data_IF_429052314077
#
_entry.id   IF_429052314077
#
_cell.length_a   1.000
_cell.length_b   1.000
_cell.length_c   1.000
_cell.angle_alpha   90.00
_cell.angle_beta   90.00
_cell.angle_gamma   90.00
#
_symmetry.space_group_name_H-M   'P 1'
#
loop_
_entity.id
_entity.type
_entity.pdbx_description
1 polymer ?
#
# COMPACT_ATOMS: atom_id res chain seq x y z
N UNK A 1 6.05 15.91 9.39
CA UNK A 1 4.63 15.27 9.22
C UNK A 1 3.80 14.11 9.92
N UNK A 2 3.12 14.29 10.73
CA UNK A 2 2.47 13.40 11.62
C UNK A 2 1.87 12.60 10.72
N UNK A 3 2.29 10.89 10.50
CA UNK A 3 0.96 9.97 10.82
C UNK A 3 0.01 9.73 11.57
N UNK A 4 -0.88 9.93 11.81
CA UNK A 4 -2.16 10.15 12.34
C UNK A 4 -2.72 8.18 12.54
N UNK A 5 -2.52 7.43 13.84
CA UNK A 5 -3.72 6.53 13.71
C UNK A 5 -4.84 6.79 14.22
N UNK A 6 -6.02 6.48 13.71
CA UNK A 6 -7.49 6.58 14.09
C UNK A 6 -7.57 5.06 15.03
N UNK A 7 -8.28 5.27 15.88
CA UNK A 7 -8.49 4.31 16.62
C UNK A 7 -10.13 3.48 16.64
N UNK A 8 -11.02 4.55 15.48
CA UNK A 8 -12.18 3.98 14.41
C UNK A 8 -12.19 4.46 13.26
N UNK A 9 -12.80 3.65 12.61
CA UNK A 9 -13.15 4.70 11.22
C UNK A 9 -14.61 5.59 11.46
N UNK A 10 -14.36 6.74 10.83
CA UNK A 10 -15.72 7.21 10.92
C UNK A 10 -17.00 6.95 9.80
N UNK A 11 -18.11 7.10 10.02
CA UNK A 11 -19.33 7.01 9.29
C UNK A 11 -18.81 7.66 8.11
N UNK A 12 -18.96 6.97 7.16
CA UNK A 12 -19.07 7.39 5.14
C UNK A 12 -19.48 8.74 5.24
N UNK A 13 -20.78 8.81 6.19
CA UNK A 13 -21.17 10.27 5.92
C UNK A 13 -20.48 11.27 6.66
N UNK A 14 -19.67 11.03 7.36
CA UNK A 14 -18.22 12.26 7.85
C UNK A 14 -17.41 12.33 6.79
N UNK A 15 -17.33 11.89 5.60
CA UNK A 15 -16.08 12.15 4.23
C UNK A 15 -16.71 12.87 4.10
N UNK A 16 -15.94 13.68 2.86
CA UNK A 16 -16.46 14.23 1.44
C UNK A 16 -16.47 13.14 0.39
N UNK A 17 -16.53 13.73 -0.81
CA UNK A 17 -16.89 12.58 -2.13
C UNK A 17 -15.40 12.33 -1.70
N UNK A 18 -15.78 10.45 -1.64
CA UNK A 18 -14.64 9.50 -1.47
C UNK A 18 -14.40 8.83 -2.49
N UNK A 19 -13.52 7.98 -3.06
CA UNK A 19 -13.27 7.20 -4.04
C UNK A 19 -12.80 5.62 -3.38
N UNK A 20 -13.54 4.37 -3.25
CA UNK A 20 -12.59 3.44 -2.58
C UNK A 20 -12.06 2.38 -3.84
N UNK A 21 -10.89 1.89 -3.50
CA UNK A 21 -10.06 0.87 -4.14
C UNK A 21 -9.72 0.33 -3.16
N UNK A 22 -9.67 -1.52 -4.09
CA UNK A 22 -9.12 -2.50 -3.21
C UNK A 22 -7.50 -2.44 -3.91
N UNK A 23 -6.74 -2.51 -2.51
CA UNK A 23 -4.91 -2.90 -2.78
C UNK A 23 -4.67 -4.01 -2.04
N UNK A 24 -3.95 -4.70 -2.77
CA UNK A 24 -3.20 -5.46 -2.22
C UNK A 24 -1.58 -5.88 -2.47
N UNK A 25 -0.79 -5.81 -1.05
CA UNK A 25 0.54 -5.40 -1.57
C UNK A 25 1.39 -7.25 -0.75
N UNK A 26 2.56 -7.52 -1.73
CA UNK A 26 2.90 -9.06 -1.82
C UNK A 26 4.71 -8.31 -1.23
N UNK A 27 5.41 -9.30 -0.61
CA UNK A 27 6.39 -8.97 -0.37
C UNK A 27 7.30 -10.19 -1.02
N UNK A 28 8.22 -9.77 -1.82
CA UNK A 28 9.22 -10.38 -2.39
C UNK A 28 10.35 -11.26 -1.96
N UNK A 29 11.01 -12.15 -2.28
CA UNK A 29 11.90 -12.39 -1.43
C UNK A 29 13.15 -11.02 -2.64
N UNK A 30 14.27 -10.84 -1.70
CA UNK A 30 15.40 -10.26 -2.18
C UNK A 30 16.82 -10.30 -1.83
N UNK A 31 17.99 -10.61 -2.50
CA UNK A 31 19.06 -10.97 -2.44
C UNK A 31 20.26 -9.91 -1.48
N UNK A 32 20.02 -9.27 -2.04
CA UNK A 32 20.24 -7.91 -0.79
C UNK A 32 19.91 -7.82 0.19
N UNK A 33 20.63 -7.59 1.56
CA UNK A 33 20.81 -7.25 3.13
C UNK A 33 20.14 -5.94 3.10
N UNK A 34 18.95 -6.00 3.18
CA UNK A 34 18.11 -4.49 3.63
C UNK A 34 17.07 -4.05 2.30
N UNK A 35 17.84 -4.60 1.25
CA UNK A 35 16.67 -4.33 0.34
C UNK A 35 15.16 -4.98 0.10
N UNK A 36 14.17 -3.77 -0.61
CA UNK A 36 12.86 -4.30 0.13
C UNK A 36 11.89 -4.12 -1.72
N UNK A 37 12.01 -5.39 -1.63
CA UNK A 37 10.99 -5.27 -3.12
C UNK A 37 9.55 -5.92 -2.22
N UNK A 38 8.31 -5.02 -2.77
CA UNK A 38 7.12 -5.35 -3.00
C UNK A 38 6.60 -5.12 -4.27
N UNK A 39 5.32 -6.38 -4.86
CA UNK A 39 4.48 -6.12 -5.64
C UNK A 39 3.24 -5.28 -4.77
N UNK A 40 2.65 -4.63 -5.73
CA UNK A 40 1.15 -3.44 -5.01
C UNK A 40 -0.12 -4.10 -6.31
N UNK A 41 -1.01 -4.61 -6.06
CA UNK A 41 -2.19 -4.67 -6.85
C UNK A 41 -3.36 -3.83 -6.25
N UNK A 42 -3.78 -2.78 -7.43
CA UNK A 42 -4.48 -1.83 -6.88
C UNK A 42 -6.38 -1.84 -8.22
N UNK A 43 -7.11 -1.68 -7.93
CA UNK A 43 -8.56 -1.26 -8.12
C UNK A 43 -9.63 -1.50 -8.06
N UNK A 44 -10.45 -1.27 -8.49
CA UNK A 44 -12.12 -1.40 -8.23
C UNK A 44 -12.92 -1.24 -10.09
N UNK A 45 -14.30 -1.91 -9.76
CA UNK A 45 -14.67 -2.73 -10.60
C UNK A 45 -14.36 -2.73 -11.84
N UNK A 46 -13.17 -4.05 -11.06
CA UNK A 46 -12.28 -4.75 -12.12
C UNK A 46 -11.59 -4.73 -13.06
N UNK A 47 -10.74 -2.92 -13.17
CA UNK A 47 -9.88 -2.39 -13.81
C UNK A 47 -8.75 -2.39 -12.89
N UNK A 48 -7.50 -2.76 -12.42
CA UNK A 48 -6.80 -2.96 -12.14
C UNK A 48 -5.61 -2.88 -12.48
N UNK A 49 -4.52 -2.55 -11.71
CA UNK A 49 -3.34 -1.34 -12.06
C UNK A 49 -2.22 -2.09 -11.06
N UNK A 50 -0.72 -2.73 -11.55
CA UNK A 50 0.06 -3.28 -10.82
C UNK A 50 1.69 -2.77 -10.95
N UNK A 51 2.28 -2.39 -9.80
CA UNK A 51 3.35 -1.98 -8.90
C UNK A 51 4.45 -2.33 -8.83
N UNK A 52 5.21 -2.58 -9.46
CA UNK A 52 6.94 -3.28 -8.60
C UNK A 52 7.48 -2.61 -7.76
N UNK A 53 7.71 -2.12 -6.45
CA UNK A 53 8.47 -1.39 -5.87
C UNK A 53 9.54 -1.80 -5.12
N UNK A 54 10.96 -1.58 -5.83
CA UNK A 54 12.13 -1.80 -4.80
C UNK A 54 12.55 -0.52 -4.10
N UNK A 55 12.83 -0.94 -2.88
CA UNK A 55 13.41 -0.16 -2.02
C UNK A 55 14.79 -0.22 -1.89
N UNK A 56 15.86 0.37 -1.99
CA UNK A 56 17.55 0.20 -1.96
C UNK A 56 17.82 1.06 -0.89
N UNK A 57 18.37 0.79 0.85
CA UNK A 57 19.00 2.00 1.40
C UNK A 57 20.24 2.58 0.51
N UNK A 58 20.57 3.34 0.88
CA UNK A 58 22.22 3.78 0.42
C UNK A 58 23.27 4.28 1.86
N UNK A 59 24.61 4.42 1.72
CA UNK A 59 24.93 4.41 2.72
C UNK A 59 25.12 5.81 3.57
N UNK A 60 24.31 6.47 3.32
CA UNK A 60 24.17 7.91 4.15
C UNK A 60 22.64 8.65 3.95
N UNK A 61 21.88 7.11 4.80
CA UNK A 61 20.17 7.41 5.29
C UNK A 61 19.57 7.63 4.41
N UNK A 62 20.18 7.99 3.02
CA UNK A 62 19.12 7.85 1.65
C UNK A 62 18.29 6.65 1.32
N UNK A 63 17.45 7.01 1.11
CA UNK A 63 17.05 5.63 0.07
C UNK A 63 16.41 5.98 -0.91
N UNK A 64 16.81 4.75 -2.39
CA UNK A 64 16.33 5.19 -3.36
C UNK A 64 14.63 4.37 -3.60
N UNK A 65 13.52 4.50 -3.77
CA UNK A 65 12.59 4.15 -4.37
C UNK A 65 12.60 3.82 -6.10
N UNK A 66 12.53 2.94 -6.42
CA UNK A 66 12.32 2.68 -8.15
C UNK A 66 10.66 1.84 -8.11
N UNK A 67 9.87 2.77 -8.98
CA UNK A 67 8.56 2.06 -9.07
C UNK A 67 8.65 1.55 -10.80
N UNK A 68 8.09 0.47 -10.62
CA UNK A 68 7.76 0.08 -12.06
C UNK A 68 6.82 -0.14 -12.57
N UNK A 69 5.66 0.12 -13.55
CA UNK A 69 4.43 -0.27 -13.75
C UNK A 69 4.61 -1.82 -14.52
N UNK A 70 3.55 -2.70 -14.25
CA UNK A 70 3.44 -4.10 -14.32
C UNK A 70 2.41 -4.36 -15.33
N UNK A 71 2.51 -5.07 -16.22
CA UNK A 71 1.10 -5.74 -16.81
C UNK A 71 0.37 -7.15 -16.03
N UNK A 72 -0.22 -7.52 -16.34
CA UNK A 72 -1.07 -8.21 -15.42
C UNK A 72 -0.28 -9.81 -15.07
N UNK A 73 -0.02 -9.90 -16.77
CA UNK A 73 1.61 -11.41 -16.98
C UNK A 73 2.19 -10.91 -16.24
N UNK A 74 3.15 -9.97 -15.82
CA UNK A 74 3.95 -9.68 -15.35
C UNK A 74 3.75 -9.98 -13.51
N UNK A 75 2.87 -9.14 -13.27
CA UNK A 75 2.31 -9.71 -12.14
C UNK A 75 2.83 -10.77 -11.59
N UNK A 76 2.12 -11.93 -12.08
CA UNK A 76 1.06 -13.28 -11.93
C UNK A 76 3.00 -13.92 -11.97
N UNK A 77 3.86 -13.42 -12.97
CA UNK A 77 5.47 -14.16 -12.81
C UNK A 77 5.95 -14.09 -11.71
N UNK A 78 5.89 -12.90 -11.23
CA UNK A 78 6.93 -12.19 -9.84
C UNK A 78 6.38 -12.71 -9.14
N UNK A 79 4.56 -12.72 -8.98
CA UNK A 79 4.03 -13.30 -7.64
C UNK A 79 4.94 -14.76 -7.15
N UNK A 80 4.89 -15.54 -7.97
CA UNK A 80 5.78 -16.81 -7.63
C UNK A 80 6.96 -16.55 -6.93
N UNK A 81 7.41 -15.42 -6.56
CA UNK A 81 8.68 -14.96 -5.52
C UNK A 81 8.04 -14.30 -4.48
N UNK A 82 7.26 -14.34 -4.00
CA UNK A 82 6.35 -14.04 -2.92
C UNK A 82 7.39 -14.44 -1.83
N UNK A 83 7.54 -14.02 -0.77
CA UNK A 83 8.16 -14.33 0.53
C UNK A 83 7.38 -14.72 1.53
N UNK A 84 7.14 -16.44 1.58
CA UNK A 84 6.07 -16.53 2.65
C UNK A 84 6.10 -16.24 4.23
N UNK A 85 7.60 -15.90 4.77
CA UNK A 85 7.57 -15.35 6.03
C UNK A 85 6.98 -13.78 5.72
N UNK A 86 6.64 -13.01 5.06
CA UNK A 86 6.02 -11.82 4.74
C UNK A 86 4.28 -11.94 4.58
N UNK A 87 3.34 -11.56 5.93
CA UNK A 87 2.26 -11.45 5.14
C UNK A 87 1.83 -10.47 3.95
N UNK A 88 1.24 -11.42 3.38
CA UNK A 88 0.52 -10.32 2.41
C UNK A 88 -0.65 -9.31 3.17
N UNK A 89 -0.67 -7.75 2.36
CA UNK A 89 -1.25 -6.93 2.75
C UNK A 89 -2.79 -6.63 2.04
N UNK A 90 -3.70 -7.13 2.95
CA UNK A 90 -5.05 -6.80 2.19
C UNK A 90 -5.35 -5.40 2.89
N UNK A 91 -6.04 -4.11 1.78
CA UNK A 91 -6.57 -2.80 2.63
C UNK A 91 -7.60 -2.09 1.32
N UNK A 92 -8.43 -1.77 1.83
CA UNK A 92 -9.38 -0.35 0.95
C UNK A 92 -9.03 0.51 1.44
N UNK A 93 -8.37 1.26 0.09
CA UNK A 93 -8.06 3.10 -0.06
C UNK A 93 -9.00 3.58 -0.38
N UNK A 94 -9.24 4.63 0.80
CA UNK A 94 -10.06 5.70 0.26
C UNK A 94 -9.23 6.78 0.24
N UNK A 95 -9.69 7.48 -1.17
CA UNK A 95 -9.15 8.81 -1.74
C UNK A 95 -10.28 9.47 -1.90
N UNK A 96 -9.77 10.61 -1.45
CA UNK A 96 -10.88 11.90 -1.10
C UNK A 96 -9.88 13.49 -1.24
N UNK A 97 -10.32 14.38 -1.51
CA UNK A 97 -10.01 15.98 -1.90
C UNK A 97 -10.86 16.37 -0.49
N UNK A 98 -10.06 17.05 0.22
CA UNK A 98 -10.24 18.58 1.09
C UNK A 98 -9.20 19.51 1.18
N UNK A 99 -10.13 20.80 0.45
CA UNK A 99 -9.09 22.41 0.55
C UNK A 99 -8.11 21.95 -0.91
N UNK A 100 -8.25 21.67 -2.11
CA UNK A 100 -7.55 20.62 -2.86
C UNK A 100 -6.15 20.02 -2.82
N UNK A 101 -6.35 19.51 -1.72
CA UNK A 101 -5.41 18.89 -0.92
C UNK A 101 -5.38 16.90 -1.14
N UNK A 102 -5.25 16.36 -2.08
CA UNK A 102 -5.76 14.84 -2.22
C UNK A 102 -4.99 13.74 -0.64
N UNK A 103 -6.08 13.20 -0.20
CA UNK A 103 -5.74 12.19 0.48
C UNK A 103 -6.23 10.64 0.29
N UNK A 104 -5.42 10.26 0.98
CA UNK A 104 -6.00 8.76 1.21
C UNK A 104 -5.82 8.06 2.94
N UNK A 105 -6.73 6.92 2.83
CA UNK A 105 -7.48 6.63 4.26
C UNK A 105 -6.91 4.74 3.74
N UNK A 106 -6.30 4.15 4.39
CA UNK A 106 -6.04 2.53 4.54
C UNK A 106 -6.91 1.79 5.36
N UNK A 107 -7.62 1.17 5.50
CA UNK A 107 -8.69 0.38 5.65
C UNK A 107 -7.96 -0.91 5.82
N UNK A 108 -7.14 -1.47 6.30
CA UNK A 108 -6.48 -2.76 7.11
C UNK A 108 -8.01 -3.96 6.64
N UNK A 109 -7.87 -4.48 6.41
CA UNK A 109 -8.33 -6.28 6.05
C UNK A 109 -7.51 -7.16 6.68
N UNK A 110 -8.42 -8.78 6.97
CA UNK A 110 -7.98 -9.53 7.39
C UNK A 110 -7.66 -10.55 6.23
N UNK A 111 -6.48 -11.34 6.38
CA UNK A 111 -5.64 -11.69 7.35
C UNK A 111 -4.59 -10.71 7.46
N UNK A 112 -4.24 -9.87 8.98
CA UNK A 112 -3.41 -8.82 9.32
C UNK A 112 -2.11 -9.56 10.10
N UNK A 113 -1.26 -9.21 9.75
CA UNK A 113 0.11 -9.15 10.87
C UNK A 113 -0.41 -8.81 12.13
N UNK A 114 -0.07 -9.83 13.34
CA UNK A 114 -0.09 -9.35 14.94
C UNK A 114 -0.24 -7.73 15.27
N UNK A 115 0.96 -7.24 14.75
CA UNK A 115 1.50 -5.88 15.28
C UNK A 115 0.14 -4.55 14.61
N UNK A 116 -0.59 -5.22 13.30
CA UNK A 116 -1.89 -4.37 13.25
C UNK A 116 -3.01 -4.82 13.92
N UNK A 117 -3.05 -5.26 15.01
CA UNK A 117 -4.58 -5.66 15.74
C UNK A 117 -5.37 -4.94 15.18
N UNK A 118 -6.58 -5.44 14.59
CA UNK A 118 -8.01 -4.77 14.05
C UNK A 118 -8.59 -3.50 13.63
N UNK A 119 -7.16 -2.38 13.38
CA UNK A 119 -7.20 -1.16 13.55
C UNK A 119 -6.59 -0.44 12.13
N UNK A 120 -7.69 0.18 11.40
CA UNK A 120 -7.50 0.94 10.52
C UNK A 120 -6.32 2.15 10.48
N UNK A 121 -5.77 2.19 9.24
CA UNK A 121 -4.31 3.12 9.56
C UNK A 121 -4.30 4.07 8.41
N UNK A 122 -4.19 5.44 8.96
CA UNK A 122 -4.74 6.30 8.18
C UNK A 122 -3.09 6.86 7.93
N UNK A 123 -2.45 6.93 6.21
CA UNK A 123 -1.49 7.21 5.72
C UNK A 123 -2.23 7.93 5.25
N UNK A 124 -1.56 9.78 5.34
CA UNK A 124 -1.66 10.63 4.19
C UNK A 124 -0.37 10.74 3.33
N UNK A 125 -0.76 10.73 2.09
CA UNK A 125 0.50 10.65 1.22
C UNK A 125 0.05 12.62 0.43
N UNK A 126 0.84 13.16 0.80
CA UNK A 126 1.01 14.58 -0.42
C UNK A 126 1.64 14.31 -1.04
N UNK A 127 1.20 14.42 -2.49
CA UNK A 127 2.17 14.38 -3.60
C UNK A 127 2.78 15.27 -3.41
N UNK A 128 4.39 15.40 -4.11
CA UNK A 128 5.23 16.19 -4.66
C UNK A 128 4.60 17.25 -5.10
#
# INVERSE_FOLDING_TARGET
MKSGKLAYLPKDSEFPPFQDFDVVHHYLTSSGPRVQARLRKRGQNNHWSYIHTIRRPHLHGQSVEVKTQLTHRDYINLLNQRDNAHFTIYKKRRCFLVNQQYFQLDIYKEPSHPRYPKFKALEYFVPK
#
